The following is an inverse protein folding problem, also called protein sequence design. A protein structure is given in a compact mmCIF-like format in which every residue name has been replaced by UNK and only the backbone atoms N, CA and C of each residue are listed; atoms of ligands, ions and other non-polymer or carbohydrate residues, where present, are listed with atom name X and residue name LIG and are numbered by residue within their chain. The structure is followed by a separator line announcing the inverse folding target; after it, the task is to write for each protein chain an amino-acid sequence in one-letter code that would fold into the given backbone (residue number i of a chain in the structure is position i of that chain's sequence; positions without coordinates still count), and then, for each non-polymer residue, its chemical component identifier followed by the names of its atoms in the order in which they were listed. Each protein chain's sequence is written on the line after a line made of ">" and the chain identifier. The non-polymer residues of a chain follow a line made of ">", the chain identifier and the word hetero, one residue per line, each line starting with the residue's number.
data_IF_716454025825
#
_entry.id   IF_716454025825
#
_cell.length_a   1.000
_cell.length_b   1.000
_cell.length_c   1.000
_cell.angle_alpha   90.00
_cell.angle_beta   90.00
_cell.angle_gamma   90.00
#
_symmetry.space_group_name_H-M   'P 1'
#
loop_
_entity.id
_entity.type
_entity.pdbx_description
1 polymer ?
#
# COMPACT_ATOMS: atom_id res chain seq x y z
N UNK A 1 -38.55 -62.87 -43.92
CA UNK A 1 -38.25 -62.32 -43.24
C UNK A 1 -36.59 -62.25 -43.12
N UNK A 2 -35.99 -61.62 -44.00
CA UNK A 2 -34.37 -61.92 -44.43
C UNK A 2 -33.86 -60.25 -43.46
N UNK A 3 -33.08 -60.03 -42.68
CA UNK A 3 -32.54 -59.21 -42.37
C UNK A 3 -30.67 -59.01 -42.75
N UNK A 4 -30.89 -57.92 -43.21
CA UNK A 4 -29.69 -57.55 -44.02
C UNK A 4 -29.01 -56.72 -42.86
N UNK A 5 -28.02 -57.57 -42.80
CA UNK A 5 -26.73 -57.36 -42.05
C UNK A 5 -26.13 -55.79 -42.90
N UNK A 6 -26.20 -54.66 -42.00
CA UNK A 6 -25.33 -53.49 -42.55
C UNK A 6 -24.25 -53.68 -42.01
N UNK A 7 -23.38 -54.46 -42.70
CA UNK A 7 -21.43 -53.97 -42.43
C UNK A 7 -21.33 -52.52 -42.41
N UNK A 8 -21.36 -52.11 -40.81
CA UNK A 8 -20.56 -50.66 -40.59
C UNK A 8 -19.12 -50.87 -41.17
N UNK A 9 -18.87 -50.11 -42.12
CA UNK A 9 -17.22 -49.91 -42.68
C UNK A 9 -16.99 -49.47 -41.49
N UNK A 10 -16.08 -49.88 -40.97
CA UNK A 10 -15.35 -49.12 -39.51
C UNK A 10 -13.91 -48.58 -40.32
N UNK A 11 -13.63 -47.50 -41.39
CA UNK A 11 -12.54 -46.63 -41.83
C UNK A 11 -12.08 -46.18 -40.54
N UNK A 12 -10.57 -47.36 -40.63
CA UNK A 12 -9.23 -47.09 -40.01
C UNK A 12 -8.75 -45.54 -40.40
N UNK A 13 -8.35 -44.50 -39.26
CA UNK A 13 -7.81 -43.29 -39.54
C UNK A 13 -6.01 -43.90 -40.16
N UNK A 14 -6.30 -42.53 -41.60
CA UNK A 14 -5.16 -42.80 -42.14
C UNK A 14 -3.97 -41.80 -41.56
N UNK A 15 -2.56 -42.43 -41.73
CA UNK A 15 -1.73 -42.03 -41.42
C UNK A 15 -1.39 -40.79 -41.33
N UNK A 16 -1.44 -39.99 -42.25
CA UNK A 16 -1.76 -38.67 -42.77
C UNK A 16 -3.00 -37.93 -41.81
N UNK A 17 -4.20 -38.35 -41.35
CA UNK A 17 -5.38 -37.77 -40.29
C UNK A 17 -4.38 -37.61 -39.19
N UNK A 18 -3.96 -38.90 -38.82
CA UNK A 18 -3.23 -38.92 -37.13
C UNK A 18 -2.27 -38.11 -37.60
N UNK A 19 -1.39 -37.60 -38.79
CA UNK A 19 -0.39 -36.60 -38.41
C UNK A 19 -0.68 -35.10 -38.21
N UNK A 20 -1.83 -34.82 -38.86
CA UNK A 20 -2.58 -33.38 -39.26
C UNK A 20 -2.76 -33.07 -37.23
N UNK A 21 -3.41 -34.77 -36.50
CA UNK A 21 -4.02 -34.85 -35.89
C UNK A 21 -3.26 -34.32 -34.42
N UNK A 22 -2.13 -34.71 -34.71
CA UNK A 22 -0.89 -34.57 -33.30
C UNK A 22 -0.28 -33.23 -34.07
N UNK A 23 -0.12 -32.50 -35.11
CA UNK A 23 0.41 -31.09 -35.13
C UNK A 23 -0.75 -29.96 -34.89
N UNK A 24 -2.07 -30.32 -34.78
CA UNK A 24 -3.07 -29.54 -34.30
C UNK A 24 -3.13 -29.89 -32.74
N UNK A 25 -2.72 -30.57 -32.36
CA UNK A 25 -3.11 -30.89 -30.81
C UNK A 25 -1.50 -30.08 -30.18
N UNK A 26 -0.30 -30.37 -30.83
CA UNK A 26 1.01 -29.28 -30.07
C UNK A 26 0.79 -28.18 -30.80
N UNK A 27 0.34 -27.15 -31.90
CA UNK A 27 0.23 -25.86 -31.57
C UNK A 27 -0.87 -25.33 -30.23
N UNK A 28 -2.15 -26.30 -30.72
CA UNK A 28 -3.23 -25.66 -28.77
C UNK A 28 -2.06 -26.12 -27.72
N UNK A 29 -1.56 -26.69 -27.43
CA UNK A 29 -0.42 -27.25 -26.05
C UNK A 29 0.27 -26.51 -26.28
N UNK A 30 0.93 -25.93 -26.90
CA UNK A 30 1.99 -24.71 -27.00
C UNK A 30 1.30 -22.99 -26.60
N UNK A 31 0.02 -22.83 -27.16
CA UNK A 31 -0.72 -22.10 -26.94
C UNK A 31 -1.18 -21.52 -25.48
N UNK A 32 -1.58 -22.84 -24.85
CA UNK A 32 -2.34 -22.77 -23.88
C UNK A 32 -1.16 -23.09 -22.62
N UNK A 33 0.29 -23.68 -23.00
CA UNK A 33 1.67 -23.61 -22.20
C UNK A 33 1.53 -22.03 -21.85
N UNK A 34 1.81 -21.40 -22.73
CA UNK A 34 2.38 -20.29 -22.68
C UNK A 34 1.11 -18.80 -22.15
N UNK A 35 -0.15 -19.11 -22.67
CA UNK A 35 -1.26 -18.58 -22.53
C UNK A 35 -1.60 -18.55 -20.58
N UNK A 36 -1.59 -19.48 -20.04
CA UNK A 36 -2.20 -19.69 -19.15
C UNK A 36 -1.02 -18.82 -17.62
N UNK A 37 0.36 -18.96 -17.67
CA UNK A 37 1.41 -18.24 -17.04
C UNK A 37 0.84 -16.69 -17.28
N UNK A 38 0.78 -16.34 -18.81
CA UNK A 38 0.68 -14.84 -18.88
C UNK A 38 -0.71 -14.08 -18.14
N UNK A 39 -1.42 -14.71 -17.91
CA UNK A 39 -2.83 -14.32 -17.55
C UNK A 39 -2.89 -14.43 -16.35
N UNK A 40 -2.46 -15.43 -15.24
CA UNK A 40 -1.61 -15.51 -13.46
C UNK A 40 -1.16 -14.07 -13.88
N UNK A 41 0.18 -14.12 -14.32
CA UNK A 41 0.49 -12.84 -13.91
C UNK A 41 -0.10 -11.70 -14.07
N UNK A 42 -0.49 -11.00 -15.15
CA UNK A 42 -1.69 -10.11 -14.98
C UNK A 42 -2.82 -10.06 -14.12
N UNK A 43 -3.22 -10.91 -13.66
CA UNK A 43 -4.42 -11.37 -12.98
C UNK A 43 -3.62 -11.14 -11.19
N UNK A 44 -2.21 -11.04 -11.16
CA UNK A 44 -1.80 -10.99 -9.92
C UNK A 44 -1.04 -9.33 -9.72
N UNK A 45 -0.94 -9.06 -11.08
CA UNK A 45 -0.44 -7.51 -11.11
C UNK A 45 -1.91 -6.65 -10.88
N UNK A 46 -2.98 -6.84 -11.48
CA UNK A 46 -4.66 -6.30 -11.22
C UNK A 46 -5.14 -6.20 -9.75
N UNK A 47 -4.25 -7.66 -9.27
CA UNK A 47 -4.87 -7.76 -7.55
C UNK A 47 -4.42 -7.17 -6.74
N UNK A 48 -2.81 -6.68 -7.19
CA UNK A 48 -1.57 -6.16 -6.16
C UNK A 48 -1.93 -4.67 -6.59
N UNK A 49 -2.50 -3.96 -7.59
CA UNK A 49 -3.28 -2.78 -7.57
C UNK A 49 -4.26 -1.66 -6.87
N UNK A 50 -5.11 -3.26 -7.14
CA UNK A 50 -6.78 -3.15 -6.75
C UNK A 50 -6.36 -3.17 -4.84
N UNK A 51 -5.31 -3.96 -4.51
CA UNK A 51 -5.33 -3.66 -2.83
C UNK A 51 -4.62 -2.87 -2.76
N UNK A 52 -3.94 -2.54 -3.60
CA UNK A 52 -2.98 -0.84 -3.14
C UNK A 52 -3.56 0.33 -3.36
N UNK A 53 -5.08 0.27 -3.88
CA UNK A 53 -5.58 1.65 -3.94
C UNK A 53 -6.63 1.32 -2.67
N UNK A 54 -7.17 0.31 -2.85
CA UNK A 54 -7.84 0.47 -1.09
C UNK A 54 -7.21 0.48 0.15
N UNK A 55 -5.96 0.05 0.21
CA UNK A 55 -5.17 0.34 1.03
C UNK A 55 -4.49 1.36 1.39
N UNK A 56 -4.56 2.10 0.14
CA UNK A 56 -3.95 4.04 -0.08
C UNK A 56 -5.39 4.86 0.39
N UNK A 57 -6.39 4.15 0.21
CA UNK A 57 -7.94 4.88 0.56
C UNK A 57 -8.19 4.74 1.97
N UNK A 58 -7.88 3.59 1.95
CA UNK A 58 -8.32 2.87 4.05
C UNK A 58 -7.37 3.95 4.56
N UNK A 59 -5.63 4.28 4.35
CA UNK A 59 -5.01 4.90 5.33
C UNK A 59 -5.05 6.52 5.04
N UNK A 60 -5.41 6.84 4.39
CA UNK A 60 -6.40 8.24 3.44
C UNK A 60 -7.51 8.37 4.59
N UNK A 61 -8.56 7.75 5.25
CA UNK A 61 -9.46 7.85 5.71
C UNK A 61 -9.03 7.72 7.29
N UNK A 62 -8.03 6.61 7.36
CA UNK A 62 -7.63 6.46 8.88
C UNK A 62 -6.49 7.66 9.41
N UNK A 63 -5.77 8.50 8.60
CA UNK A 63 -5.30 9.70 9.11
C UNK A 63 -6.03 10.62 9.02
N UNK A 64 -7.58 10.66 8.64
CA UNK A 64 -8.41 12.11 8.60
C UNK A 64 -9.20 11.91 9.72
N UNK A 65 -9.10 10.25 10.37
CA UNK A 65 -10.25 9.68 11.37
C UNK A 65 -8.99 10.11 12.61
N UNK A 66 -7.74 9.78 12.63
CA UNK A 66 -7.19 10.40 13.83
C UNK A 66 -6.78 11.73 13.89
N UNK A 67 -6.15 12.31 12.62
CA UNK A 67 -6.18 13.81 13.07
C UNK A 67 -7.24 14.66 12.77
N UNK A 68 -7.96 14.87 12.45
CA UNK A 68 -9.13 15.56 12.43
C UNK A 68 -10.12 16.16 13.80
N UNK A 69 -9.81 14.77 14.62
CA UNK A 69 -10.15 15.28 16.21
C UNK A 69 -9.32 15.60 16.95
N UNK A 70 -8.01 15.90 16.42
CA UNK A 70 -6.74 16.27 17.56
C UNK A 70 -7.20 17.47 18.28
N UNK A 71 -6.59 17.50 19.40
CA UNK A 71 -6.86 18.88 20.13
C UNK A 71 -5.65 19.95 19.76
N UNK A 72 -4.43 19.25 19.60
CA UNK A 72 -3.13 19.85 19.04
C UNK A 72 -2.08 19.15 18.66
N UNK A 73 -1.39 19.69 17.64
CA UNK A 73 -0.71 19.23 16.38
C UNK A 73 1.04 19.77 16.22
N UNK A 74 1.63 18.91 16.66
CA UNK A 74 3.05 19.18 16.35
C UNK A 74 3.40 18.59 14.98
N UNK A 75 4.08 18.82 14.01
CA UNK A 75 4.99 18.15 13.26
C UNK A 75 6.05 18.50 13.72
N UNK A 76 7.30 17.73 13.73
CA UNK A 76 8.33 17.72 13.76
C UNK A 76 9.24 18.58 12.92
N UNK A 77 9.47 19.72 12.99
CA UNK A 77 9.77 20.72 12.29
C UNK A 77 10.88 21.08 11.10
N UNK A 78 10.55 21.19 10.07
CA UNK A 78 11.54 21.62 9.02
C UNK A 78 12.54 22.68 9.83
N UNK A 79 13.52 22.45 9.66
CA UNK A 79 14.53 22.79 9.76
C UNK A 79 14.32 24.42 9.21
N UNK A 80 14.18 25.57 10.03
CA UNK A 80 14.28 26.56 9.16
C UNK A 80 15.48 27.45 8.68
N UNK A 81 15.58 27.12 7.38
CA UNK A 81 17.04 27.16 7.10
C UNK A 81 17.04 27.35 5.44
N UNK A 82 16.45 28.32 4.99
CA UNK A 82 16.96 28.76 3.66
C UNK A 82 18.62 28.45 2.94
N UNK A 83 19.02 27.25 2.69
CA UNK A 83 19.85 27.38 1.41
C UNK A 83 20.23 25.88 1.32
N UNK A 84 19.91 26.10 -0.23
CA UNK A 84 19.65 24.77 -0.96
C UNK A 84 21.39 23.84 -0.72
N UNK A 85 21.24 22.75 -1.43
CA UNK A 85 22.69 21.78 -1.65
C UNK A 85 23.59 21.36 -0.14
N UNK A 86 23.03 20.41 0.35
CA UNK A 86 23.92 19.17 1.06
C UNK A 86 22.98 17.75 0.95
N UNK A 87 23.90 16.89 0.97
CA UNK A 87 22.78 15.62 1.17
C UNK A 87 22.31 15.58 2.54
N UNK A 88 20.67 15.55 2.57
CA UNK A 88 20.00 15.81 3.44
C UNK A 88 20.52 15.06 4.32
N UNK A 89 20.58 15.44 5.71
CA UNK A 89 20.69 14.70 7.06
C UNK A 89 20.30 14.04 7.13
N UNK A 90 19.99 12.56 7.52
CA UNK A 90 19.59 11.41 7.38
C UNK A 90 18.19 11.93 8.81
N UNK A 91 18.74 12.29 9.94
CA UNK A 91 18.60 12.71 10.67
C UNK A 91 17.08 13.72 10.69
N UNK A 92 17.08 14.40 9.80
CA UNK A 92 15.90 15.70 9.60
C UNK A 92 15.21 15.23 8.87
N UNK A 93 15.80 14.08 7.93
CA UNK A 93 14.58 13.26 6.48
C UNK A 93 13.69 12.21 7.79
N UNK A 94 14.20 11.97 8.48
CA UNK A 94 13.73 10.75 9.44
C UNK A 94 12.24 12.08 10.18
N UNK A 95 12.87 12.83 11.17
CA UNK A 95 12.28 14.04 11.73
C UNK A 95 10.75 14.10 10.80
N UNK A 96 10.84 14.83 9.19
CA UNK A 96 9.85 14.90 8.34
C UNK A 96 8.50 13.92 7.99
N UNK A 97 9.26 12.73 8.70
CA UNK A 97 8.28 11.09 8.64
C UNK A 97 7.31 11.47 10.09
N UNK A 98 7.63 12.41 10.77
CA UNK A 98 6.84 12.30 12.06
C UNK A 98 5.92 12.98 12.55
N UNK A 99 4.74 13.25 13.12
CA UNK A 99 3.92 13.56 13.63
C UNK A 99 3.16 13.90 14.87
N UNK A 100 3.51 14.73 16.04
CA UNK A 100 3.07 14.46 17.18
C UNK A 100 1.38 14.99 17.41
N UNK A 101 0.69 14.47 18.07
CA UNK A 101 -0.87 14.79 18.17
C UNK A 101 -1.06 14.64 19.99
N UNK A 102 -2.33 15.79 20.39
CA UNK A 102 -3.23 14.70 21.49
C UNK A 102 -4.34 14.60 20.77
N UNK A 103 -4.57 14.11 21.08
CA UNK A 103 -6.11 13.21 20.90
C UNK A 103 -7.15 13.70 21.33
N UNK A 104 -8.38 13.30 21.10
CA UNK A 104 -9.48 13.99 21.94
C UNK A 104 -9.89 13.41 23.07
N UNK A 105 -9.17 12.84 23.78
CA UNK A 105 -9.25 11.90 24.98
C UNK A 105 -8.11 12.96 25.81
N UNK A 106 -7.39 13.54 25.30
CA UNK A 106 -6.17 13.97 26.25
C UNK A 106 -5.12 13.37 25.74
N UNK A 107 -4.67 12.59 25.33
CA UNK A 107 -3.82 11.33 25.21
C UNK A 107 -2.75 11.75 24.21
N UNK A 108 -1.31 11.82 24.44
CA UNK A 108 -0.60 12.24 23.89
C UNK A 108 -0.04 11.14 23.03
N UNK A 109 0.08 11.42 21.56
CA UNK A 109 0.25 10.61 20.14
C UNK A 109 1.37 10.75 19.35
N UNK A 110 1.74 9.77 18.87
CA UNK A 110 3.00 9.78 17.67
C UNK A 110 2.27 9.51 17.11
N UNK A 111 2.44 9.75 15.55
CA UNK A 111 2.12 8.93 14.01
C UNK A 111 3.42 9.19 13.23
N UNK A 112 4.08 7.83 12.94
CA UNK A 112 5.42 7.94 11.68
C UNK A 112 5.21 7.23 10.65
N UNK A 113 5.71 7.48 9.73
CA UNK A 113 5.99 6.76 8.66
C UNK A 113 7.45 5.84 8.76
N UNK A 114 7.52 4.93 8.93
CA UNK A 114 8.92 3.82 8.36
C UNK A 114 8.61 2.58 7.41
N UNK A 115 9.63 2.08 7.03
CA UNK A 115 10.03 1.29 6.14
C UNK A 115 8.75 0.43 5.32
N UNK A 116 8.38 0.21 6.71
CA UNK A 116 7.03 -1.23 6.52
C UNK A 116 5.78 -0.72 7.22
N UNK A 117 5.17 0.47 7.36
CA UNK A 117 4.23 1.31 7.25
C UNK A 117 4.02 2.12 8.05
N UNK A 118 2.93 2.92 8.76
CA UNK A 118 2.68 4.09 9.70
C UNK A 118 2.24 3.29 10.79
N UNK A 119 2.86 3.52 11.91
CA UNK A 119 2.61 3.32 12.69
C UNK A 119 1.92 4.61 13.90
N UNK A 120 1.61 4.05 15.12
CA UNK A 120 1.02 4.96 15.71
C UNK A 120 1.04 4.37 16.78
N UNK A 121 1.96 5.55 18.36
CA UNK A 121 1.97 5.07 19.70
C UNK A 121 0.92 6.06 20.16
N UNK A 122 0.14 5.71 21.66
CA UNK A 122 -0.47 6.22 22.40
C UNK A 122 -0.14 5.74 23.73
N UNK A 123 0.31 7.18 24.47
CA UNK A 123 0.17 7.58 25.86
C UNK A 123 -0.94 8.10 26.60
N UNK A 124 -1.64 7.05 27.44
CA UNK A 124 -2.51 7.64 28.76
C UNK A 124 -2.62 8.64 29.04
N UNK A 125 -1.17 8.66 30.08
CA UNK A 125 -0.76 9.16 31.20
C UNK A 125 0.98 9.99 30.55
N UNK A 126 0.26 11.21 29.68
CA UNK A 126 1.93 11.49 29.98
C UNK A 126 2.47 12.10 31.25
N UNK A 127 4.04 11.61 31.41
CA UNK A 127 4.41 12.80 32.63
C UNK A 127 5.12 13.66 32.15
N UNK A 128 4.40 14.95 32.16
CA UNK A 128 4.42 16.24 31.97
C UNK A 128 5.41 16.41 32.60
N UNK A 129 6.10 16.08 33.90
CA UNK A 129 6.96 16.30 35.02
C UNK A 129 8.66 16.44 34.50
N UNK A 130 8.92 15.73 33.02
CA UNK A 130 9.94 15.44 32.63
C UNK A 130 10.39 15.51 31.37
N UNK A 131 9.46 16.55 30.55
CA UNK A 131 9.43 17.06 28.83
C UNK A 131 8.37 16.32 28.53
N UNK A 132 7.96 16.54 27.16
CA UNK A 132 7.20 15.40 26.47
C UNK A 132 7.64 14.35 25.97
N UNK A 133 7.49 13.31 26.60
CA UNK A 133 8.01 12.07 26.28
C UNK A 133 7.07 11.34 24.98
N UNK A 134 7.17 11.20 24.09
CA UNK A 134 6.41 11.11 23.15
C UNK A 134 6.39 9.37 23.45
N UNK A 135 5.44 8.74 23.22
CA UNK A 135 4.85 7.21 23.01
C UNK A 135 5.97 6.92 21.92
N UNK A 136 6.28 5.74 21.94
CA UNK A 136 6.70 5.13 21.02
C UNK A 136 5.77 4.43 20.26
N UNK A 137 6.12 4.64 18.21
CA UNK A 137 5.16 4.36 18.18
C UNK A 137 5.25 2.46 17.89
N UNK A 138 3.95 1.82 18.21
CA UNK A 138 3.77 0.27 18.30
C UNK A 138 2.82 -0.34 17.71
N UNK A 139 1.84 0.60 17.04
CA UNK A 139 0.57 -0.22 16.31
C UNK A 139 0.56 0.40 14.91
N UNK A 140 0.27 -0.48 13.72
CA UNK A 140 0.16 -0.11 12.42
C UNK A 140 -1.32 0.65 12.52
N UNK A 141 -1.45 2.31 11.83
CA UNK A 141 -2.23 2.56 11.67
C UNK A 141 -3.70 2.19 10.98
N UNK A 142 -3.37 1.26 9.99
CA UNK A 142 -4.48 -0.12 9.08
C UNK A 142 -3.37 -1.24 9.53
N UNK A 143 -4.18 -2.35 10.33
CA UNK A 143 -4.09 -3.44 10.25
C UNK A 143 -3.76 -4.41 9.26
N UNK A 144 -2.86 -4.95 9.79
CA UNK A 144 -1.87 -6.35 9.01
C UNK A 144 -3.22 -6.87 8.06
N UNK A 145 -4.62 -7.16 8.05
CA UNK A 145 -5.18 -7.90 7.48
C UNK A 145 -5.48 -6.98 5.91
N UNK A 146 -5.75 -5.52 5.97
CA UNK A 146 -5.22 -4.80 4.77
C UNK A 146 -3.76 -4.64 4.22
N UNK A 147 -3.06 -4.75 4.69
CA UNK A 147 -1.64 -4.82 4.60
C UNK A 147 -1.45 -6.07 3.97
N UNK A 148 -2.46 -7.08 3.05
CA UNK A 148 -2.29 -8.22 2.42
C UNK A 148 -0.96 -8.27 1.29
N UNK A 149 -0.44 -9.63 1.88
CA UNK A 149 0.91 -9.40 0.29
C UNK A 149 1.86 -8.39 0.45
N UNK A 150 2.68 -8.30 1.95
CA UNK A 150 3.79 -7.15 1.81
C UNK A 150 3.65 -5.86 1.37
N UNK A 151 2.20 -5.62 1.21
CA UNK A 151 1.59 -4.03 0.84
C UNK A 151 2.14 -3.15 2.39
N UNK A 152 2.21 -1.97 2.28
CA UNK A 152 2.56 -1.31 3.28
C UNK A 152 2.43 0.31 2.56
N UNK A 153 1.57 0.88 3.31
CA UNK A 153 1.97 2.67 3.00
C UNK A 153 2.59 3.24 4.12
N UNK A 154 2.96 4.36 2.86
CA UNK A 154 4.13 5.38 3.67
C UNK A 154 3.81 6.63 3.08
N UNK A 155 4.57 7.90 4.06
CA UNK A 155 4.48 9.06 3.44
C UNK A 155 6.04 9.62 3.40
N UNK A 156 6.23 10.68 2.85
CA UNK A 156 7.97 11.23 2.89
C UNK A 156 7.99 12.68 3.92
N UNK A 157 6.86 13.37 3.63
CA UNK A 157 7.06 14.59 4.87
C UNK A 157 5.70 14.96 5.49
N UNK A 158 5.47 15.80 6.34
CA UNK A 158 4.48 15.79 7.27
C UNK A 158 4.38 17.62 7.88
N UNK A 159 3.25 18.32 7.71
CA UNK A 159 3.41 19.77 8.26
C UNK A 159 2.40 19.88 8.42
N UNK A 160 2.45 20.81 9.43
CA UNK A 160 0.87 21.57 10.29
C UNK A 160 1.13 23.07 10.01
N UNK A 161 0.28 23.61 9.38
CA UNK A 161 0.21 24.92 9.18
C UNK A 161 -1.38 25.61 9.17
N UNK A 162 -1.70 26.70 10.16
CA UNK A 162 -3.04 27.16 9.96
C UNK A 162 -4.33 26.31 10.24
N UNK A 163 -4.23 24.85 10.78
CA UNK A 163 -5.14 24.22 11.57
C UNK A 163 -5.21 23.07 10.32
N UNK A 164 -4.17 23.21 9.31
CA UNK A 164 -4.27 22.10 8.41
C UNK A 164 -2.88 21.49 8.65
N UNK A 165 -3.09 19.88 8.48
CA UNK A 165 -1.98 19.08 8.32
C UNK A 165 -1.65 18.35 6.90
N UNK A 166 -0.75 18.66 6.69
CA UNK A 166 -0.08 19.00 4.96
C UNK A 166 0.68 17.63 4.84
N UNK A 167 0.21 16.31 4.12
CA UNK A 167 1.10 14.95 4.27
C UNK A 167 1.90 14.94 2.90
N UNK A 168 2.71 14.92 2.97
CA UNK A 168 3.16 14.52 1.04
C UNK A 168 4.07 13.52 0.89
N UNK A 169 3.75 12.97 -0.38
CA UNK A 169 4.24 11.68 -0.59
C UNK A 169 3.81 10.04 -0.13
N UNK A 170 2.31 10.79 0.17
CA UNK A 170 1.57 9.71 0.80
C UNK A 170 1.81 8.00 -0.43
N UNK A 171 2.03 7.12 -0.11
CA UNK A 171 2.39 6.02 -1.34
C UNK A 171 2.15 4.60 -0.84
N UNK A 172 1.82 3.64 -1.20
CA UNK A 172 1.41 2.39 -1.17
C UNK A 172 2.29 1.50 -2.25
N UNK A 173 3.26 0.65 -1.43
CA UNK A 173 4.22 0.13 -2.02
C UNK A 173 4.50 -2.04 -1.51
N UNK A 174 4.95 -2.31 -2.39
CA UNK A 174 5.16 -3.87 -1.79
C UNK A 174 6.70 -3.71 -1.58
N UNK A 175 6.96 -4.47 -0.56
CA UNK A 175 8.50 -5.19 -0.55
C UNK A 175 8.77 -6.40 -1.30
N UNK A 176 9.84 -6.64 -2.23
CA UNK A 176 9.97 -7.47 -3.26
C UNK A 176 11.40 -7.54 -2.98
N UNK A 177 12.16 -8.84 -1.41
CA UNK A 177 13.23 -8.31 -1.52
C UNK A 177 13.88 -7.37 -0.66
N UNK A 178 15.17 -6.78 -0.82
CA UNK A 178 15.51 -5.33 -0.36
C UNK A 178 15.38 -4.61 -1.37
N UNK A 179 14.36 -4.50 -2.43
CA UNK A 179 13.76 -3.44 -3.37
C UNK A 179 12.14 -3.29 -2.87
N UNK A 180 12.03 -1.72 -3.17
CA UNK A 180 10.77 -1.36 -2.97
C UNK A 180 9.52 -0.72 -4.48
N UNK A 181 9.03 -1.46 -4.67
CA UNK A 181 8.01 -0.97 -5.55
C UNK A 181 6.56 -0.47 -5.34
N UNK A 182 6.74 0.62 -5.80
CA UNK A 182 5.47 1.62 -5.64
C UNK A 182 4.46 0.86 -6.25
N UNK A 183 3.10 0.69 -6.12
CA UNK A 183 2.24 0.05 -6.74
C UNK A 183 1.07 1.18 -7.13
N UNK A 184 1.00 2.37 -5.59
CA UNK A 184 -0.20 3.52 -5.69
C UNK A 184 0.54 4.68 -4.92
N UNK A 185 0.36 5.90 -5.90
CA UNK A 185 0.96 6.95 -4.73
C UNK A 185 -0.26 8.13 -4.80
N UNK A 186 -0.10 9.02 -4.37
CA UNK A 186 -1.22 10.53 -4.97
C UNK A 186 0.30 11.80 -5.92
N UNK A 187 1.20 11.09 -6.32
CA UNK A 187 1.98 11.77 -7.37
C UNK A 187 2.55 13.38 -6.01
N UNK A 188 2.45 14.86 -6.56
CA UNK A 188 2.88 15.33 -6.56
C UNK A 188 2.34 16.41 -5.64
N UNK A 189 0.80 15.69 -5.37
CA UNK A 189 -0.43 16.09 -4.62
C UNK A 189 -0.47 16.25 -3.03
N UNK A 190 -0.45 16.59 -2.26
CA UNK A 190 0.08 16.40 -0.88
C UNK A 190 -2.04 16.05 -0.29
N UNK A 191 -1.75 15.26 0.66
CA UNK A 191 -2.75 14.99 1.13
C UNK A 191 -3.16 15.87 2.27
N UNK A 192 -4.11 16.70 2.18
CA UNK A 192 -4.67 17.44 3.48
C UNK A 192 -6.16 17.34 4.61
N UNK A 193 -5.38 17.31 5.93
CA UNK A 193 -6.58 17.29 6.91
C UNK A 193 -6.73 18.87 7.36
N UNK A 194 -8.32 18.98 7.53
CA UNK A 194 -8.29 19.66 8.38
C UNK A 194 -8.84 19.64 9.62
N UNK A 195 -8.23 20.32 10.93
CA UNK A 195 -7.81 19.82 12.01
C UNK A 195 -9.17 20.78 12.86
N UNK A 196 -10.22 19.95 13.17
CA UNK A 196 -11.63 20.17 14.01
C UNK A 196 -11.48 20.49 15.17
N UNK A 197 -10.37 19.84 15.67
CA UNK A 197 -10.42 19.60 17.35
C UNK A 197 -10.08 21.47 17.72
N UNK A 198 -11.00 21.15 18.83
CA UNK A 198 -10.95 23.05 19.40
C UNK A 198 -10.07 23.53 19.93
N UNK A 199 -9.11 24.44 19.78
CA UNK A 199 -8.50 25.73 20.53
C UNK A 199 -9.28 25.74 21.53
N UNK A 200 -8.75 25.68 22.73
CA UNK A 200 -8.91 25.99 24.04
C UNK A 200 -8.25 26.72 24.33
#
# INVERSE_FOLDING_TARGET
>A
MKQKNQKRNRGGFTLAETLIAVLILTMVAGIVAGGIPAARNALDKAVDVSHSQLLLSTTMTSLRNELATARSITCASEPNGENGSAAEDPEVVAARKIIYYVDSSGAVCTLQSMDDGIYVGKDASPDISSGVNHPAPQRLLVSEQAATKNLYAAFTSASYNNGIVKIEGLKVCKKQGDSELVLSDLGDVAFEIEVIGRKG
#
